data_IF_182169647578
#
_entry.id   IF_182169647578
#
_cell.length_a   1.000
_cell.length_b   1.000
_cell.length_c   1.000
_cell.angle_alpha   90.00
_cell.angle_beta   90.00
_cell.angle_gamma   90.00
#
_symmetry.space_group_name_H-M   'P 1'
#
loop_
_entity.id
_entity.type
_entity.pdbx_description
1 polymer ?
#
# COMPACT_ATOMS: atom_id res chain seq x y z
N UNK A 1 -10.41 -13.61 -9.46
CA UNK A 1 -9.20 -13.31 -8.74
C UNK A 1 -8.35 -13.04 -10.11
N UNK A 2 -7.66 -11.60 -10.45
CA UNK A 2 -6.71 -11.59 -11.68
C UNK A 2 -5.95 -12.74 -12.07
N UNK A 3 -6.08 -13.63 -13.04
CA UNK A 3 -5.31 -15.22 -13.34
C UNK A 3 -4.17 -15.62 -12.79
N UNK A 4 -3.37 -14.27 -13.68
CA UNK A 4 -1.83 -14.14 -13.27
C UNK A 4 -1.22 -13.32 -12.85
N UNK A 5 -0.80 -13.93 -11.63
CA UNK A 5 -0.27 -13.19 -10.73
C UNK A 5 0.80 -13.31 -10.21
N UNK A 6 2.55 -13.17 -9.49
CA UNK A 6 3.53 -13.78 -9.37
C UNK A 6 3.43 -14.59 -7.80
N UNK A 7 3.82 -15.00 -7.17
CA UNK A 7 4.02 -15.32 -5.38
C UNK A 7 3.81 -14.58 -4.84
N UNK A 8 5.08 -13.53 -5.01
CA UNK A 8 5.17 -12.52 -3.91
C UNK A 8 4.00 -11.81 -4.07
N UNK A 9 3.72 -11.24 -4.88
CA UNK A 9 2.37 -10.43 -5.35
C UNK A 9 0.83 -10.99 -4.48
N UNK A 10 1.00 -12.45 -4.65
CA UNK A 10 -0.02 -13.28 -4.12
C UNK A 10 0.37 -13.19 -2.74
N UNK A 11 1.05 -13.58 -1.65
CA UNK A 11 1.32 -13.28 -0.63
C UNK A 11 1.22 -11.56 0.07
N UNK A 12 1.45 -10.54 -0.63
CA UNK A 12 1.41 -9.54 -0.10
C UNK A 12 -0.69 -9.16 -0.55
N UNK A 13 -0.58 -9.17 -1.52
CA UNK A 13 -2.51 -9.28 -1.83
C UNK A 13 -3.42 -10.49 -0.24
N UNK A 14 -2.91 -11.51 -0.20
CA UNK A 14 -3.50 -12.53 1.29
C UNK A 14 -2.77 -11.96 2.83
N UNK A 15 -1.49 -11.26 2.54
CA UNK A 15 -1.25 -10.54 4.05
C UNK A 15 -2.51 -8.87 4.22
N UNK A 16 -2.69 -8.33 3.06
CA UNK A 16 -3.51 -7.53 3.34
C UNK A 16 -4.88 -7.57 3.77
N UNK A 17 -5.25 -8.59 2.73
CA UNK A 17 -7.12 -8.91 2.91
C UNK A 17 -6.60 -9.76 4.50
N UNK A 18 -6.14 -9.87 5.23
CA UNK A 18 -6.18 -10.54 6.74
C UNK A 18 -5.97 -9.51 7.60
N UNK A 19 -4.83 -8.65 7.23
CA UNK A 19 -5.02 -7.46 8.03
C UNK A 19 -6.18 -6.08 8.28
N UNK A 20 -7.25 -6.43 7.29
CA UNK A 20 -8.50 -5.56 7.18
C UNK A 20 -9.49 -5.64 7.26
N UNK A 21 -9.03 -5.99 8.92
CA UNK A 21 -10.15 -7.01 10.05
C UNK A 21 -10.52 -5.68 11.51
N UNK A 22 -12.05 -6.19 11.96
CA UNK A 22 -12.53 -5.54 12.87
C UNK A 22 -11.13 -5.85 14.02
N UNK A 23 -10.97 -4.97 15.31
CA UNK A 23 -10.50 -5.36 16.40
C UNK A 23 -11.21 -6.73 17.21
N UNK A 24 -10.65 -7.68 17.66
CA UNK A 24 -11.22 -8.61 18.51
C UNK A 24 -12.41 -8.00 20.14
N UNK A 25 -13.70 -8.16 20.05
CA UNK A 25 -14.03 -8.25 21.27
C UNK A 25 -13.36 -8.32 22.83
N UNK A 26 -12.72 -9.12 22.99
CA UNK A 26 -12.35 -9.76 24.09
C UNK A 26 -10.92 -8.16 24.23
N UNK A 27 -10.42 -7.56 23.40
CA UNK A 27 -9.09 -6.57 23.57
C UNK A 27 -9.86 -5.36 23.60
N UNK A 28 -11.12 -4.94 23.24
CA UNK A 28 -11.82 -4.07 24.14
C UNK A 28 -11.94 -3.89 25.11
N UNK A 29 -12.19 -5.26 25.62
CA UNK A 29 -12.68 -5.57 27.75
C UNK A 29 -11.36 -5.60 28.35
N UNK A 30 -10.06 -5.43 27.90
CA UNK A 30 -8.86 -5.31 28.47
C UNK A 30 -8.58 -4.25 29.22
N UNK A 31 -8.44 -4.02 30.35
CA UNK A 31 -8.53 -2.95 31.40
C UNK A 31 -7.02 -2.12 30.92
N UNK A 32 -6.93 -0.84 30.82
CA UNK A 32 -5.80 0.15 30.59
C UNK A 32 -6.06 -0.14 28.95
N UNK A 33 -6.78 -0.56 28.08
CA UNK A 33 -7.05 -0.18 26.92
C UNK A 33 -7.66 1.03 26.23
N UNK A 34 -6.57 1.83 25.51
CA UNK A 34 -7.80 3.09 24.73
C UNK A 34 -7.57 2.66 23.39
N UNK A 35 -7.63 1.37 23.01
CA UNK A 35 -8.01 1.40 21.43
C UNK A 35 -9.27 0.96 21.37
N UNK A 36 -10.21 1.48 20.36
CA UNK A 36 -11.35 1.44 20.13
C UNK A 36 -11.79 0.85 18.73
N UNK A 37 -11.03 1.24 18.08
CA UNK A 37 -11.30 0.47 16.59
C UNK A 37 -9.67 0.82 15.93
N UNK A 38 -9.66 -0.37 14.74
CA UNK A 38 -8.70 0.00 14.02
C UNK A 38 -9.05 0.74 13.12
N UNK A 39 -8.12 1.66 13.09
CA UNK A 39 -7.54 3.05 12.69
C UNK A 39 -7.12 2.70 11.32
N UNK A 40 -6.11 1.30 11.03
CA UNK A 40 -5.46 1.37 9.48
C UNK A 40 -6.22 0.23 8.63
N UNK A 41 -7.65 0.20 9.05
CA UNK A 41 -8.89 -0.82 7.83
C UNK A 41 -8.63 0.39 6.87
N UNK A 42 -8.86 -0.60 5.62
CA UNK A 42 -9.27 0.03 4.10
C UNK A 42 -10.48 -0.49 3.52
N UNK A 43 -11.26 0.67 3.01
CA UNK A 43 -12.18 0.23 1.88
C UNK A 43 -11.85 0.19 0.18
N UNK A 44 -11.71 -0.85 -0.26
CA UNK A 44 -11.20 -1.05 -1.67
C UNK A 44 -11.65 0.14 -2.56
N UNK A 45 -12.41 0.26 -2.37
CA UNK A 45 -13.18 1.88 -3.69
C UNK A 45 -12.76 2.94 -2.93
N UNK A 46 -12.35 3.44 -2.13
CA UNK A 46 -11.78 4.52 -1.68
C UNK A 46 -10.19 4.74 -1.17
N UNK A 47 -9.20 3.14 -1.08
CA UNK A 47 -7.78 3.35 -1.42
C UNK A 47 -7.11 2.60 -1.73
N UNK A 48 -6.29 2.47 -2.86
CA UNK A 48 -5.34 1.06 -3.61
C UNK A 48 -4.62 0.63 -2.91
N UNK A 49 -4.02 -0.16 -3.26
CA UNK A 49 -3.04 -0.72 -2.63
C UNK A 49 -1.30 -0.90 -3.30
N UNK A 50 -1.29 0.09 -4.31
CA UNK A 50 -0.17 0.20 -4.96
C UNK A 50 0.75 -0.69 -5.16
N UNK A 51 0.18 -1.98 -5.40
CA UNK A 51 1.41 -2.77 -6.26
C UNK A 51 2.21 -2.99 -7.08
N UNK A 52 1.67 -1.45 -8.35
CA UNK A 52 2.29 -1.73 -9.55
C UNK A 52 3.25 -1.12 -9.60
N UNK A 53 3.99 -0.50 -8.50
CA UNK A 53 5.55 0.38 -8.85
C UNK A 53 6.46 -0.33 -8.40
N UNK A 54 6.80 -1.31 -9.18
CA UNK A 54 8.30 -1.79 -8.56
C UNK A 54 8.63 -2.51 -10.60
N UNK A 55 7.79 -2.19 -11.45
CA UNK A 55 8.34 -2.47 -13.00
C UNK A 55 8.49 -1.44 -14.05
N UNK A 56 7.84 0.10 -13.87
CA UNK A 56 8.16 0.60 -14.87
C UNK A 56 9.98 0.97 -14.76
N UNK A 57 10.57 0.15 -15.56
CA UNK A 57 11.57 0.42 -16.54
C UNK A 57 11.82 2.15 -16.69
N UNK A 58 13.83 2.28 -16.48
CA UNK A 58 14.60 3.35 -16.76
C UNK A 58 14.51 3.09 -18.22
N UNK A 59 14.19 4.13 -18.78
CA UNK A 59 14.06 4.53 -20.10
C UNK A 59 13.88 5.91 -19.98
N UNK A 60 14.61 6.78 -20.61
CA UNK A 60 14.62 8.00 -21.35
C UNK A 60 14.47 9.01 -20.22
N UNK A 61 16.09 9.69 -20.30
CA UNK A 61 16.00 11.12 -19.92
C UNK A 61 15.63 12.16 -20.59
N UNK A 62 15.44 13.37 -20.44
CA UNK A 62 16.06 14.78 -21.16
C UNK A 62 16.71 15.17 -20.49
N UNK A 63 17.95 15.36 -20.70
CA UNK A 63 19.21 15.83 -20.17
C UNK A 63 18.37 17.21 -20.12
N UNK A 64 18.07 17.73 -19.65
CA UNK A 64 17.19 19.17 -19.48
C UNK A 64 18.56 20.64 -19.59
N UNK A 65 18.56 20.93 -20.36
CA UNK A 65 19.28 21.91 -21.13
C UNK A 65 20.18 22.85 -19.83
N UNK A 66 21.44 22.74 -20.28
CA UNK A 66 22.24 23.65 -20.00
C UNK A 66 21.85 24.77 -19.21
N UNK A 67 22.14 25.01 -18.23
CA UNK A 67 22.15 27.01 -17.99
C UNK A 67 22.92 27.38 -18.86
N UNK A 68 22.62 28.33 -20.00
CA UNK A 68 23.42 29.79 -20.18
C UNK A 68 23.37 30.76 -19.28
N UNK A 69 24.29 31.11 -18.36
CA UNK A 69 24.22 32.71 -18.04
C UNK A 69 24.53 33.64 -19.44
N UNK A 70 23.43 34.16 -19.71
CA UNK A 70 23.62 35.86 -20.38
C UNK A 70 24.26 36.56 -19.75
N UNK A 71 25.58 36.20 -19.94
CA UNK A 71 26.43 37.82 -19.65
C UNK A 71 27.64 37.59 -20.77
#
# INVERSE_FOLDING_TARGET
>A
MPSHKTFRTKQILAKKQKQNRPIPQWIRLRTGNTIKYNAKRRHWRRTKLGLEKASTVAKGVPFAAKGMPFA
#
